data_IF_859841235411
#
_entry.id   IF_859841235411
#
_cell.length_a   1.000
_cell.length_b   1.000
_cell.length_c   1.000
_cell.angle_alpha   90.00
_cell.angle_beta   90.00
_cell.angle_gamma   90.00
#
_symmetry.space_group_name_H-M   'P 1'
#
loop_
_entity.id
_entity.type
_entity.pdbx_description
1 polymer ?
#
# COMPACT_ATOMS: atom_id res chain seq x y z
N UNK A 1 7.24 -29.69 20.28
CA UNK A 1 7.48 -28.65 19.66
C UNK A 1 8.91 -28.58 19.83
N UNK A 2 9.75 -29.32 19.46
CA UNK A 2 11.55 -28.97 19.37
C UNK A 2 11.66 -27.59 18.75
N UNK A 3 11.61 -26.60 20.11
CA UNK A 3 12.48 -25.11 19.99
C UNK A 3 13.32 -24.87 19.74
N UNK A 4 13.95 -24.57 18.64
CA UNK A 4 15.26 -24.21 18.60
C UNK A 4 15.46 -22.97 19.01
N UNK A 5 17.14 -22.59 19.18
CA UNK A 5 17.40 -21.66 20.26
C UNK A 5 17.24 -20.66 19.10
N UNK A 6 16.24 -19.16 20.18
CA UNK A 6 16.07 -18.52 19.51
C UNK A 6 17.07 -17.22 19.27
N UNK A 7 17.03 -16.87 18.23
CA UNK A 7 18.31 -15.98 17.38
C UNK A 7 18.34 -14.61 17.34
N UNK A 8 17.07 -13.75 17.43
CA UNK A 8 16.62 -12.65 17.47
C UNK A 8 14.68 -12.30 17.41
N UNK A 9 14.32 -11.16 18.13
CA UNK A 9 13.22 -11.20 17.91
C UNK A 9 12.86 -9.74 17.34
N UNK A 10 12.14 -9.58 16.57
CA UNK A 10 11.50 -8.15 15.84
C UNK A 10 9.80 -8.08 16.13
N UNK A 11 9.49 -7.19 14.95
CA UNK A 11 7.69 -6.92 15.30
C UNK A 11 7.20 -7.88 13.67
N UNK A 12 6.75 -8.68 13.77
CA UNK A 12 5.77 -9.85 13.03
C UNK A 12 5.53 -8.87 12.08
N UNK A 13 5.36 -9.50 10.58
CA UNK A 13 4.96 -8.83 9.18
C UNK A 13 4.21 -10.26 8.53
N UNK A 14 3.17 -10.43 8.41
CA UNK A 14 2.37 -11.45 7.93
C UNK A 14 2.12 -12.64 9.32
N UNK A 15 1.57 -13.70 9.13
CA UNK A 15 1.39 -14.81 9.88
C UNK A 15 1.89 -16.25 9.35
N UNK A 16 3.13 -16.29 8.48
CA UNK A 16 2.95 -17.30 7.98
C UNK A 16 4.67 -17.55 8.73
N UNK A 17 5.36 -19.32 8.39
CA UNK A 17 6.09 -19.74 8.72
C UNK A 17 7.19 -20.03 7.43
N UNK A 18 8.54 -19.17 7.76
CA UNK A 18 9.36 -19.71 6.36
C UNK A 18 11.12 -20.07 6.74
N UNK A 19 11.64 -20.93 6.06
CA UNK A 19 13.00 -21.38 6.32
C UNK A 19 13.54 -20.86 5.13
N UNK A 20 14.90 -20.46 4.84
CA UNK A 20 15.90 -20.63 3.99
C UNK A 20 17.26 -20.25 4.28
N UNK A 21 18.39 -20.06 3.71
CA UNK A 21 19.53 -19.78 3.11
C UNK A 21 19.92 -18.23 3.88
N UNK A 22 20.53 -18.22 4.66
CA UNK A 22 20.43 -16.25 5.34
C UNK A 22 21.49 -15.71 4.49
N UNK A 23 20.95 -14.45 3.47
CA UNK A 23 22.09 -13.77 2.80
C UNK A 23 21.91 -12.33 3.43
N UNK A 24 22.86 -12.15 4.03
CA UNK A 24 23.17 -10.53 4.78
C UNK A 24 23.49 -9.29 3.30
N UNK A 25 22.55 -8.61 3.15
CA UNK A 25 23.44 -7.54 2.14
C UNK A 25 23.05 -6.44 2.54
N UNK A 26 24.41 -5.31 2.57
CA UNK A 26 24.57 -3.80 3.08
C UNK A 26 23.82 -3.38 2.13
N UNK A 27 23.98 -3.45 1.07
CA UNK A 27 24.04 -2.47 -0.72
C UNK A 27 22.78 -3.60 -1.10
N UNK A 28 22.11 -2.92 -2.28
CA UNK A 28 21.42 -3.67 -3.38
C UNK A 28 21.96 -4.12 -4.48
N UNK A 29 23.18 -3.70 -4.63
CA UNK A 29 24.67 -4.43 -5.24
C UNK A 29 24.76 -5.17 -5.48
N UNK A 30 24.91 -5.74 -4.34
CA UNK A 30 26.15 -7.56 -3.58
C UNK A 30 24.71 -8.14 -3.50
N UNK A 31 24.07 -7.99 -4.40
CA UNK A 31 23.41 -8.99 -4.43
C UNK A 31 23.49 -10.43 -5.43
N UNK A 32 24.24 -10.85 -6.64
CA UNK A 32 24.83 -11.26 -7.01
C UNK A 32 25.21 -13.19 -7.02
N UNK A 33 24.74 -13.52 -5.54
CA UNK A 33 24.76 -14.56 -4.84
C UNK A 33 23.65 -14.83 -4.00
N UNK A 34 22.84 -14.19 -4.34
CA UNK A 34 21.27 -14.10 -3.72
C UNK A 34 20.24 -15.14 -4.46
N UNK A 35 19.90 -16.38 -3.99
CA UNK A 35 19.25 -16.98 -4.77
C UNK A 35 17.66 -17.08 -4.19
N UNK A 36 16.55 -17.51 -5.14
CA UNK A 36 15.50 -17.49 -4.99
C UNK A 36 15.03 -18.93 -3.51
N UNK A 37 14.02 -17.98 -2.56
CA UNK A 37 14.11 -19.02 -1.41
C UNK A 37 15.45 -18.84 -0.20
N UNK A 38 16.03 -17.84 -0.55
CA UNK A 38 16.89 -17.14 0.37
C UNK A 38 16.41 -15.82 1.37
N UNK A 39 16.96 -15.98 2.58
CA UNK A 39 16.41 -15.11 3.57
C UNK A 39 17.04 -13.97 3.54
N UNK A 40 16.22 -12.61 3.18
CA UNK A 40 16.92 -11.17 3.10
C UNK A 40 17.63 -10.80 4.34
N UNK A 41 18.70 -10.47 4.88
CA UNK A 41 18.98 -9.90 6.15
C UNK A 41 19.89 -8.56 5.61
N UNK A 42 19.61 -7.12 6.14
CA UNK A 42 19.48 -6.17 5.96
C UNK A 42 19.55 -5.28 6.86
N UNK A 43 19.97 -3.83 6.54
CA UNK A 43 19.71 -2.36 7.64
C UNK A 43 17.98 -1.87 7.44
N UNK A 44 18.17 -1.79 6.24
CA UNK A 44 16.52 -1.17 6.18
C UNK A 44 16.29 -1.77 4.63
N UNK A 45 15.04 -1.55 4.04
CA UNK A 45 14.76 -1.36 2.73
C UNK A 45 14.30 -0.17 2.17
N UNK A 46 14.66 -0.01 0.82
CA UNK A 46 14.22 1.06 -0.29
C UNK A 46 13.40 0.21 -1.41
N UNK A 47 13.39 1.32 -2.02
CA UNK A 47 12.13 0.66 -3.07
C UNK A 47 12.98 -0.15 -4.16
N UNK A 48 14.42 0.21 -4.54
CA UNK A 48 15.36 -0.07 -4.87
C UNK A 48 15.47 -2.31 -4.72
N UNK A 49 15.26 -2.43 -3.44
CA UNK A 49 15.04 -3.83 -2.77
C UNK A 49 13.90 -4.38 -3.70
N UNK A 50 12.96 -4.46 -4.21
CA UNK A 50 12.10 -5.23 -4.20
C UNK A 50 12.04 -6.16 -5.37
N UNK A 51 13.26 -6.21 -6.35
CA UNK A 51 13.63 -7.40 -6.88
C UNK A 51 14.23 -8.42 -6.34
N UNK A 52 15.10 -8.11 -5.26
CA UNK A 52 15.30 -8.87 -4.21
C UNK A 52 14.20 -9.63 -2.95
N UNK A 53 13.65 -8.73 -2.79
CA UNK A 53 12.39 -9.07 -1.63
C UNK A 53 11.52 -10.12 -2.34
N UNK A 54 11.42 -10.25 -3.71
CA UNK A 54 9.95 -10.93 -4.53
C UNK A 54 10.63 -12.31 -4.60
N UNK A 55 12.24 -12.83 -4.64
CA UNK A 55 12.53 -14.12 -4.59
C UNK A 55 12.72 -14.49 -3.32
N UNK A 56 13.12 -13.52 -2.02
CA UNK A 56 13.48 -14.21 -1.40
C UNK A 56 12.22 -14.81 -0.41
N UNK A 57 12.38 -16.00 0.45
CA UNK A 57 11.50 -16.52 1.32
C UNK A 57 10.93 -15.59 2.35
N UNK A 58 11.70 -14.85 2.75
CA UNK A 58 11.35 -14.11 4.19
C UNK A 58 12.54 -13.26 4.37
N UNK A 59 12.13 -11.85 5.15
CA UNK A 59 13.07 -10.61 5.22
C UNK A 59 12.90 -9.89 6.58
N UNK A 60 14.49 -10.01 7.29
CA UNK A 60 14.78 -9.58 8.26
C UNK A 60 15.58 -7.71 8.27
N UNK A 61 15.14 -7.00 9.08
CA UNK A 61 15.32 -5.72 9.44
C UNK A 61 16.17 -5.65 10.56
N UNK A 62 17.21 -4.59 10.17
CA UNK A 62 17.75 -4.12 11.64
C UNK A 62 16.18 -2.83 12.17
N UNK A 63 16.26 -1.46 11.13
CA UNK A 63 15.18 -0.98 11.56
C UNK A 63 13.96 -1.15 10.24
N UNK A 64 13.03 -0.58 11.26
CA UNK A 64 11.58 -0.21 10.93
C UNK A 64 10.50 -0.92 11.77
N UNK A 65 9.81 -0.26 11.64
CA UNK A 65 8.05 -1.12 12.31
C UNK A 65 7.06 -1.11 11.33
N UNK A 66 5.71 -1.99 11.86
CA UNK A 66 4.76 -2.38 10.86
C UNK A 66 4.44 -1.34 9.44
N UNK A 67 5.15 -0.08 9.44
CA UNK A 67 4.55 1.08 8.34
C UNK A 67 5.54 1.16 8.07
N UNK A 68 6.68 0.94 8.10
CA UNK A 68 7.96 0.95 6.85
C UNK A 68 8.12 0.38 5.51
N UNK A 69 8.93 0.34 5.00
CA UNK A 69 8.90 -0.11 3.25
C UNK A 69 9.22 -1.98 3.54
N UNK A 70 10.14 -2.55 4.09
CA UNK A 70 10.22 -3.98 4.34
C UNK A 70 8.73 -4.64 4.47
N UNK A 71 8.22 -3.79 5.64
CA UNK A 71 6.99 -4.12 6.07
C UNK A 71 5.62 -4.47 4.95
N UNK A 72 5.40 -2.92 4.15
CA UNK A 72 4.11 -2.80 3.23
C UNK A 72 4.68 -3.62 2.10
N UNK A 73 5.40 -3.73 1.74
CA UNK A 73 6.46 -4.94 0.00
C UNK A 73 6.17 -6.27 0.80
N UNK A 74 7.07 -6.53 2.26
CA UNK A 74 6.20 -7.89 2.72
C UNK A 74 5.01 -8.47 2.45
N UNK A 75 3.98 -7.90 3.01
CA UNK A 75 3.33 -8.09 2.87
C UNK A 75 1.72 -8.11 1.29
N UNK A 76 2.46 -7.23 0.40
CA UNK A 76 2.12 -6.97 -0.60
C UNK A 76 2.51 -8.09 -1.73
N UNK A 77 3.74 -9.00 -0.88
CA UNK A 77 4.04 -10.04 -1.69
C UNK A 77 3.93 -11.06 -1.39
N UNK A 78 3.70 -11.32 0.09
CA UNK A 78 2.38 -12.60 0.55
C UNK A 78 3.66 -13.33 1.05
N UNK A 79 4.91 -12.34 1.92
CA UNK A 79 6.63 -12.73 2.29
C UNK A 79 6.01 -12.22 3.74
N UNK A 80 6.75 -13.26 4.84
CA UNK A 80 7.10 -13.20 5.98
C UNK A 80 8.12 -12.46 6.07
N UNK A 81 8.08 -11.14 7.02
CA UNK A 81 9.31 -10.35 7.14
C UNK A 81 8.98 -10.15 9.42
N UNK A 82 10.66 -9.88 9.42
CA UNK A 82 10.74 -9.60 10.97
C UNK A 82 11.27 -8.25 10.78
N UNK A 83 11.01 -7.00 11.20
CA UNK A 83 11.28 -5.52 11.50
C UNK A 83 11.79 -5.08 12.57
N UNK A 84 12.27 -4.47 12.94
CA UNK A 84 13.03 -3.54 14.16
C UNK A 84 13.80 -4.77 14.83
N UNK A 85 14.81 -5.36 14.38
CA UNK A 85 15.49 -6.11 15.29
C UNK A 85 16.58 -5.73 15.93
N UNK A 86 16.85 -4.35 15.13
CA UNK A 86 18.09 -3.62 16.18
C UNK A 86 19.22 -4.14 15.60
N UNK A 87 19.81 -5.37 15.47
CA UNK A 87 21.27 -5.75 15.52
C UNK A 87 21.44 -6.99 14.24
N UNK A 88 20.31 -7.35 13.73
CA UNK A 88 20.25 -8.65 12.93
C UNK A 88 21.31 -8.55 12.21
N UNK A 89 22.00 -7.43 11.60
CA UNK A 89 22.88 -7.70 10.46
C UNK A 89 24.37 -8.08 11.40
N UNK A 90 24.62 -7.96 12.59
CA UNK A 90 25.14 -8.17 13.46
C UNK A 90 25.24 -9.65 13.77
N UNK A 91 24.23 -10.13 14.70
CA UNK A 91 24.10 -11.38 15.08
C UNK A 91 23.78 -12.02 14.20
N UNK A 92 23.29 -11.98 13.22
CA UNK A 92 23.09 -13.14 12.11
C UNK A 92 24.30 -13.30 11.17
N UNK A 93 25.37 -12.71 10.99
CA UNK A 93 26.62 -12.74 10.27
C UNK A 93 26.87 -13.50 9.95
N UNK A 94 27.54 -14.86 11.36
CA UNK A 94 27.71 -16.20 10.99
C UNK A 94 26.78 -17.53 11.06
N UNK A 95 25.48 -16.75 10.60
CA UNK A 95 24.71 -18.06 10.31
C UNK A 95 24.16 -18.55 9.58
N UNK A 96 23.84 -19.81 8.97
CA UNK A 96 23.78 -20.10 7.63
C UNK A 96 22.33 -20.42 7.33
N UNK A 97 21.58 -20.62 7.89
CA UNK A 97 20.28 -21.14 7.71
C UNK A 97 19.68 -20.25 9.10
N UNK A 98 18.17 -20.64 8.64
CA UNK A 98 17.26 -19.98 10.12
C UNK A 98 15.60 -20.33 9.81
N UNK A 99 15.08 -20.32 10.21
CA UNK A 99 13.15 -20.18 10.57
C UNK A 99 12.91 -19.23 10.69
N UNK A 100 11.83 -18.50 10.09
CA UNK A 100 11.33 -17.07 10.31
C UNK A 100 9.94 -17.58 10.75
N UNK A 101 9.60 -17.48 11.99
CA UNK A 101 7.96 -17.32 12.36
C UNK A 101 7.66 -16.04 12.92
N UNK A 102 6.24 -15.57 12.08
CA UNK A 102 5.46 -14.64 12.35
C UNK A 102 3.95 -15.29 13.00
N UNK A 103 3.90 -16.40 12.98
CA UNK A 103 2.68 -17.51 13.54
C UNK A 103 2.49 -16.90 15.31
N UNK A 104 3.68 -16.64 15.60
CA UNK A 104 2.86 -16.57 17.26
C UNK A 104 2.45 -15.41 18.05
N UNK A 105 2.26 -14.22 17.12
CA UNK A 105 1.18 -12.93 17.16
C UNK A 105 2.20 -11.75 16.49
N UNK A 106 2.38 -10.99 17.61
CA UNK A 106 2.83 -9.46 16.89
C UNK A 106 4.59 -9.54 17.10
N UNK A 107 5.15 -10.96 17.43
CA UNK A 107 6.44 -10.66 17.86
C UNK A 107 6.74 -11.84 17.27
N UNK A 108 7.55 -11.35 16.04
CA UNK A 108 8.27 -12.00 14.81
C UNK A 108 9.75 -12.85 15.20
N UNK A 109 9.57 -14.16 15.44
CA UNK A 109 10.87 -14.76 15.77
C UNK A 109 11.58 -15.38 14.86
N UNK A 110 12.94 -15.39 15.67
CA UNK A 110 13.89 -15.92 14.38
C UNK A 110 14.66 -16.98 14.62
N UNK A 111 14.39 -18.17 14.68
CA UNK A 111 15.17 -19.56 15.06
C UNK A 111 15.96 -19.77 13.92
N UNK A 112 17.49 -20.89 14.91
CA UNK A 112 18.76 -21.21 14.07
C UNK A 112 18.31 -22.35 13.59
N UNK A 113 18.28 -22.78 12.21
CA UNK A 113 18.41 -23.53 11.50
C UNK A 113 17.12 -23.64 10.40
N UNK A 114 17.14 -24.50 9.44
CA UNK A 114 15.92 -25.11 8.71
C UNK A 114 14.89 -25.80 9.74
N UNK A 115 13.66 -25.39 10.38
CA UNK A 115 13.23 -26.62 11.21
C UNK A 115 11.95 -26.64 10.67
N UNK A 116 11.55 -27.81 10.71
CA UNK A 116 9.53 -28.16 10.22
C UNK A 116 9.08 -27.74 11.11
N UNK A 117 8.23 -27.27 10.09
CA UNK A 117 6.73 -26.65 10.94
C UNK A 117 5.59 -27.26 9.58
N UNK A 118 4.17 -27.49 10.15
CA UNK A 118 3.43 -27.35 9.99
C UNK A 118 2.28 -26.62 9.55
N UNK A 119 1.49 -26.45 8.40
CA UNK A 119 0.66 -25.92 8.43
C UNK A 119 -1.33 -26.30 8.21
N UNK A 120 -1.76 -26.00 9.10
CA UNK A 120 -3.64 -26.64 9.13
C UNK A 120 -3.96 -25.36 8.66
N UNK A 121 -4.95 -25.79 7.97
CA UNK A 121 -5.76 -25.11 7.00
C UNK A 121 -7.48 -25.18 7.94
N UNK A 122 -7.68 -23.84 7.64
CA UNK A 122 -9.24 -23.84 8.21
C UNK A 122 -9.67 -23.58 7.38
N UNK A 123 -10.71 -24.24 7.92
CA UNK A 123 -12.10 -24.17 6.77
C UNK A 123 -13.37 -22.79 7.63
N UNK A 124 -13.13 -21.32 7.01
CA UNK A 124 -14.36 -20.98 7.01
C UNK A 124 -15.46 -21.66 6.72
N UNK A 125 -16.82 -20.64 7.63
CA UNK A 125 -18.26 -21.25 7.50
C UNK A 125 -18.33 -20.15 6.82
N UNK A 126 -19.54 -20.57 5.53
CA UNK A 126 -19.76 -19.53 4.60
C UNK A 126 -20.88 -18.33 4.66
N UNK A 127 -21.57 -18.58 6.40
CA UNK A 127 -22.26 -18.25 7.04
C UNK A 127 -22.16 -16.97 8.20
N UNK A 128 -20.86 -16.26 8.46
CA UNK A 128 -20.28 -15.27 9.41
C UNK A 128 -21.06 -14.18 9.17
N UNK A 129 -21.79 -13.99 9.26
CA UNK A 129 -22.57 -12.21 9.48
C UNK A 129 -21.75 -11.29 10.40
N UNK A 130 -21.43 -10.42 9.60
CA UNK A 130 -20.15 -9.72 10.38
C UNK A 130 -20.94 -8.39 10.57
N UNK A 131 -20.42 -7.82 11.69
CA UNK A 131 -21.29 -6.54 12.13
C UNK A 131 -20.79 -5.23 11.21
N UNK A 132 -20.24 -5.04 10.13
CA UNK A 132 -19.52 -4.24 9.38
C UNK A 132 -19.16 -5.04 7.98
N UNK A 133 -18.57 -4.11 6.73
CA UNK A 133 -18.28 -4.46 5.65
C UNK A 133 -16.94 -4.74 5.85
N UNK A 134 -16.38 -6.15 5.77
CA UNK A 134 -15.11 -6.42 5.45
C UNK A 134 -14.70 -6.50 4.32
N UNK A 135 -13.30 -5.17 3.85
CA UNK A 135 -12.70 -5.20 2.37
C UNK A 135 -11.28 -5.63 2.62
N UNK A 136 -10.44 -5.55 1.66
CA UNK A 136 -8.93 -5.92 1.60
C UNK A 136 -7.99 -4.82 1.06
N UNK A 137 -7.14 -4.49 1.13
CA UNK A 137 -5.74 -4.11 0.83
C UNK A 137 -5.29 -4.23 -0.20
N UNK A 138 -5.17 -4.73 -1.68
CA UNK A 138 -4.49 -4.98 -2.23
C UNK A 138 -3.33 -4.06 -3.35
N UNK A 139 -2.37 -4.37 -3.29
CA UNK A 139 -1.40 -3.42 -3.91
C UNK A 139 -1.06 -4.72 -5.20
N UNK A 140 -0.47 -5.95 -4.70
CA UNK A 140 -0.42 -6.79 -5.98
C UNK A 140 -1.19 -7.11 -7.12
N UNK A 141 -1.13 -6.97 -8.47
CA UNK A 141 -2.26 -7.84 -9.39
C UNK A 141 -2.11 -9.44 -8.90
N UNK A 142 -0.86 -10.06 -9.13
CA UNK A 142 -0.62 -11.53 -8.99
C UNK A 142 -1.08 -11.97 -8.11
N UNK A 143 -1.61 -11.70 -7.01
CA UNK A 143 -1.94 -11.92 -5.91
C UNK A 143 -3.75 -11.83 -5.70
N UNK A 144 -4.61 -11.01 -6.77
CA UNK A 144 -5.33 -10.42 -6.32
C UNK A 144 -6.56 -11.62 -6.54
N UNK A 145 -6.27 -12.44 -7.08
CA UNK A 145 -7.19 -13.49 -7.24
C UNK A 145 -7.25 -14.51 -6.07
N UNK A 146 -6.54 -15.10 -5.97
CA UNK A 146 -6.05 -15.88 -4.88
C UNK A 146 -6.67 -15.08 -2.89
N UNK A 147 -6.48 -13.67 -2.85
CA UNK A 147 -6.84 -12.43 -2.39
C UNK A 147 -8.22 -12.75 -2.39
N UNK A 148 -8.52 -12.84 -3.76
CA UNK A 148 -10.47 -12.68 -3.47
C UNK A 148 -11.15 -13.13 -3.19
N UNK A 149 -10.43 -15.18 -2.79
CA UNK A 149 -11.34 -16.21 -2.07
C UNK A 149 -11.44 -16.28 -1.46
N UNK A 150 -10.61 -15.03 -0.19
CA UNK A 150 -10.70 -14.90 1.19
C UNK A 150 -12.22 -13.93 1.51
N UNK A 151 -13.49 -14.66 2.13
CA UNK A 151 -14.32 -13.80 2.37
C UNK A 151 -14.34 -12.01 2.59
N UNK A 152 -14.86 -11.40 1.56
CA UNK A 152 -14.93 -10.03 1.27
C UNK A 152 -16.13 -9.45 0.87
N UNK A 153 -16.11 -8.16 0.91
CA UNK A 153 -16.96 -7.13 0.09
C UNK A 153 -16.28 -5.92 -0.73
N UNK A 154 -15.28 -6.41 -1.24
CA UNK A 154 -14.36 -5.67 -2.36
C UNK A 154 -12.82 -5.43 -1.83
N UNK A 155 -12.25 -4.31 -2.57
CA UNK A 155 -11.42 -3.86 -2.40
C UNK A 155 -10.92 -2.39 -1.68
N UNK A 156 -10.82 -1.98 -0.65
CA UNK A 156 -10.80 -0.85 -0.10
C UNK A 156 -9.70 0.01 -0.33
N UNK A 157 -8.42 -0.96 -0.86
CA UNK A 157 -7.28 0.50 -1.08
C UNK A 157 -6.62 -0.62 -1.88
N UNK A 158 -6.74 -0.27 -3.59
CA UNK A 158 -5.62 -0.62 -4.58
C UNK A 158 -4.31 0.53 -4.53
N UNK A 159 -3.40 -0.24 -4.52
CA UNK A 159 -2.36 0.87 -4.53
C UNK A 159 -1.39 1.16 -5.64
N UNK A 160 -1.29 1.77 -6.55
CA UNK A 160 -1.01 2.22 -8.22
C UNK A 160 0.22 2.15 -7.91
N UNK A 161 1.15 2.32 -6.71
CA UNK A 161 2.82 2.38 -6.68
C UNK A 161 3.21 1.07 -6.90
N UNK A 162 2.89 -0.15 -6.32
CA UNK A 162 3.07 -1.34 -7.01
C UNK A 162 2.94 -1.12 -8.12
N UNK A 163 2.31 -1.10 -8.98
CA UNK A 163 2.53 -1.58 -10.26
C UNK A 163 3.40 -0.45 -11.27
N UNK A 164 3.33 0.56 -10.54
CA UNK A 164 4.24 1.32 -11.58
C UNK A 164 5.53 1.36 -10.65
N UNK A 165 6.23 0.77 -9.69
CA UNK A 165 7.07 0.14 -9.77
C UNK A 165 7.49 -0.77 -9.52
N UNK A 166 6.90 -1.79 -9.99
CA UNK A 166 7.06 -3.41 -10.15
C UNK A 166 6.76 -3.66 -11.57
N UNK A 167 5.59 -3.26 -12.50
CA UNK A 167 5.73 -3.53 -13.95
C UNK A 167 5.72 -2.47 -14.95
N UNK A 168 5.86 -0.67 -14.84
CA UNK A 168 6.29 0.23 -14.75
C UNK A 168 7.17 0.84 -14.99
N UNK A 169 8.10 0.70 -14.24
CA UNK A 169 9.86 0.93 -13.42
C UNK A 169 10.17 2.46 -14.03
N UNK A 170 9.49 2.72 -14.78
CA UNK A 170 9.82 4.39 -15.36
C UNK A 170 8.66 5.82 -15.22
N UNK A 171 9.54 6.74 -14.48
CA UNK A 171 8.69 7.31 -14.85
C UNK A 171 7.52 8.63 -15.26
N UNK A 172 6.46 8.67 -14.75
CA UNK A 172 5.50 9.02 -15.89
C UNK A 172 5.80 9.58 -17.02
N UNK A 173 6.58 10.90 -16.79
CA UNK A 173 7.02 11.94 -17.37
C UNK A 173 7.95 12.02 -18.11
N UNK A 174 9.13 10.67 -18.21
CA UNK A 174 10.22 10.11 -18.66
C UNK A 174 9.42 9.15 -20.01
N UNK A 175 8.15 8.75 -20.10
CA UNK A 175 7.64 7.61 -21.00
C UNK A 175 6.71 9.26 -21.70
N UNK A 176 6.10 10.16 -21.18
CA UNK A 176 5.01 11.01 -21.90
C UNK A 176 5.99 11.81 -22.72
N UNK A 177 7.48 11.85 -22.46
CA UNK A 177 8.08 13.54 -23.25
C UNK A 177 9.58 12.01 -24.28
N UNK A 178 9.18 10.79 -23.94
CA UNK A 178 9.87 9.53 -25.12
C UNK A 178 9.32 10.03 -26.22
N UNK A 179 10.39 9.95 -27.31
CA UNK A 179 11.76 9.46 -27.43
C UNK A 179 12.28 11.35 -27.07
N UNK A 180 12.08 12.16 -27.02
CA UNK A 180 12.74 13.54 -26.48
C UNK A 180 13.08 13.65 -25.60
N UNK A 181 13.70 12.58 -24.70
CA UNK A 181 14.91 12.96 -23.64
C UNK A 181 16.26 12.72 -23.54
N UNK A 182 16.85 12.67 -22.28
CA UNK A 182 18.39 12.85 -22.50
C UNK A 182 18.82 11.28 -22.69
N UNK A 183 19.84 10.93 -23.43
CA UNK A 183 19.96 9.98 -24.15
C UNK A 183 20.66 8.79 -23.62
N UNK A 184 21.19 9.09 -22.06
CA UNK A 184 20.76 8.01 -21.50
C UNK A 184 19.87 7.40 -20.97
N UNK A 185 19.05 7.92 -20.81
CA UNK A 185 17.90 7.62 -19.84
C UNK A 185 16.97 7.00 -21.29
N UNK A 186 16.79 7.76 -22.02
CA UNK A 186 15.96 7.71 -23.58
C UNK A 186 16.58 5.88 -23.94
N UNK A 187 17.89 5.75 -23.81
CA UNK A 187 18.43 4.12 -23.96
C UNK A 187 17.70 3.22 -23.13
N UNK A 188 17.67 3.28 -21.66
CA UNK A 188 17.55 2.73 -20.47
C UNK A 188 15.34 2.56 -20.94
N UNK A 189 15.07 3.74 -21.16
CA UNK A 189 13.50 3.53 -20.52
C UNK A 189 13.30 2.67 -22.97
N UNK A 190 13.94 2.58 -23.44
CA UNK A 190 14.03 1.38 -24.98
C UNK A 190 13.60 0.53 -24.15
N UNK A 191 15.12 -0.23 -23.66
CA UNK A 191 15.14 -1.36 -23.14
C UNK A 191 14.09 -2.12 -22.15
N UNK A 192 13.76 -0.76 -21.69
CA UNK A 192 12.17 -1.29 -20.52
C UNK A 192 10.87 -1.90 -21.60
N UNK A 193 10.34 -0.74 -22.53
CA UNK A 193 9.23 -0.45 -23.63
C UNK A 193 9.39 -1.55 -23.90
N UNK A 194 10.31 -2.05 -25.06
CA UNK A 194 10.50 -2.59 -25.71
C UNK A 194 9.90 -2.48 -27.18
N UNK A 195 8.38 -3.68 -27.85
CA UNK A 195 8.10 -3.13 -29.17
C UNK A 195 7.37 -2.27 -28.56
N UNK A 196 7.03 -1.74 -27.42
CA UNK A 196 5.95 -0.58 -27.46
C UNK A 196 6.08 0.85 -28.63
N UNK A 197 5.15 1.29 -29.90
CA UNK A 197 5.47 1.92 -30.29
C UNK A 197 5.57 3.70 -29.93
N UNK A 198 4.84 4.07 -28.28
CA UNK A 198 4.93 5.03 -27.71
C UNK A 198 4.85 4.74 -26.05
N UNK A 199 5.95 5.48 -25.32
CA UNK A 199 5.87 5.76 -24.07
C UNK A 199 4.54 5.68 -22.92
N UNK A 200 3.71 6.73 -24.06
CA UNK A 200 2.58 6.93 -23.56
C UNK A 200 1.72 5.51 -23.48
N UNK A 201 1.47 4.88 -24.56
CA UNK A 201 1.03 3.80 -24.27
C UNK A 201 1.17 2.77 -23.30
N UNK A 202 2.55 2.48 -23.20
CA UNK A 202 3.60 1.51 -22.18
C UNK A 202 2.88 2.20 -21.48
N UNK A 203 2.79 3.14 -20.70
CA UNK A 203 2.21 3.69 -19.55
C UNK A 203 0.78 2.89 -19.08
N UNK A 204 -0.14 3.61 -20.19
CA UNK A 204 -1.46 3.29 -20.45
C UNK A 204 -1.58 1.63 -20.04
N UNK A 205 -1.55 0.97 -20.67
CA UNK A 205 -1.77 -0.39 -21.25
C UNK A 205 -1.34 -1.17 -19.54
N UNK A 206 -0.07 -0.98 -19.32
CA UNK A 206 0.69 -1.37 -18.52
C UNK A 206 -0.08 -1.38 -17.01
N UNK A 207 -0.39 0.08 -16.84
CA UNK A 207 -1.31 0.64 -15.47
C UNK A 207 -3.23 -0.01 -15.64
N UNK A 208 -3.11 -0.19 -17.09
CA UNK A 208 -5.15 -0.15 -17.10
C UNK A 208 -4.80 -2.02 -16.59
N UNK A 209 -3.53 -2.69 -17.61
CA UNK A 209 -3.90 -3.90 -16.88
C UNK A 209 -3.92 -4.76 -15.81
N UNK A 210 -2.53 -3.22 -15.01
CA UNK A 210 -2.55 -4.12 -13.28
C UNK A 210 -3.97 -3.88 -12.52
N UNK A 211 -4.53 -2.57 -13.08
CA UNK A 211 -5.70 -2.51 -12.58
C UNK A 211 -6.66 -3.15 -12.75
N UNK A 212 -6.96 -3.69 -13.89
CA UNK A 212 -8.04 -4.70 -14.24
C UNK A 212 -7.73 -5.91 -14.27
N UNK A 213 -6.96 -6.48 -13.48
CA UNK A 213 -6.47 -7.74 -12.86
C UNK A 213 -7.32 -7.62 -11.16
N UNK A 214 -6.53 -6.67 -11.09
CA UNK A 214 -7.48 -6.65 -9.38
C UNK A 214 -9.03 -6.65 -9.67
N UNK A 215 -9.43 -5.35 -10.40
CA UNK A 215 -10.96 -5.26 -10.37
C UNK A 215 -11.73 -6.86 -10.69
N UNK A 216 -10.89 -7.00 -12.49
CA UNK A 216 -11.99 -8.38 -12.17
C UNK A 216 -11.60 -9.31 -11.12
N UNK A 217 -10.67 -10.07 -10.34
CA UNK A 217 -10.72 -10.95 -9.72
C UNK A 217 -11.68 -10.72 -8.78
N UNK A 218 -12.05 -9.38 -7.94
CA UNK A 218 -13.02 -9.14 -6.83
C UNK A 218 -14.37 -8.72 -7.67
N UNK A 219 -14.44 -8.42 -8.88
CA UNK A 219 -15.95 -8.62 -9.64
C UNK A 219 -17.13 -8.94 -9.00
N UNK A 220 -18.31 -8.71 -8.73
CA UNK A 220 -18.55 -7.22 -9.30
C UNK A 220 -18.59 -6.21 -7.93
N UNK A 221 -18.04 -6.70 -6.88
CA UNK A 221 -17.43 -5.77 -5.85
C UNK A 221 -16.54 -4.48 -5.98
N UNK A 222 -16.83 -3.53 -5.48
CA UNK A 222 -16.05 -2.32 -5.38
C UNK A 222 -14.49 -2.56 -5.16
N UNK A 223 -13.71 -1.88 -6.04
CA UNK A 223 -12.22 -2.00 -5.82
C UNK A 223 -12.30 -0.26 -5.87
N UNK A 224 -11.59 0.04 -4.33
CA UNK A 224 -11.11 1.76 -4.48
C UNK A 224 -9.57 1.29 -4.71
N UNK A 225 -9.61 2.48 -6.16
CA UNK A 225 -8.39 2.26 -6.78
C UNK A 225 -8.23 3.91 -6.35
N UNK A 226 -6.85 3.77 -5.33
CA UNK A 226 -6.13 4.95 -4.94
C UNK A 226 -5.27 5.25 -6.43
N UNK A 227 -5.14 6.86 -6.45
CA UNK A 227 -4.14 7.88 -7.48
C UNK A 227 -3.15 7.68 -6.98
N UNK A 228 -1.71 7.50 -7.60
CA UNK A 228 -0.80 7.40 -7.01
C UNK A 228 0.16 8.73 -6.28
N UNK A 229 0.34 7.86 -5.26
CA UNK A 229 0.86 8.59 -3.76
C UNK A 229 2.37 8.61 -3.68
N UNK A 230 3.21 8.77 -4.49
CA UNK A 230 4.54 8.49 -4.70
C UNK A 230 5.29 10.25 -3.84
N UNK A 231 5.91 10.35 -3.39
CA UNK A 231 7.25 11.10 -2.77
C UNK A 231 7.79 11.41 -3.59
N UNK A 232 8.27 12.61 -3.55
CA UNK A 232 9.07 12.91 -4.82
C UNK A 232 10.48 12.26 -4.64
N UNK A 233 11.36 11.60 -3.39
CA UNK A 233 12.41 10.67 -3.37
C UNK A 233 11.93 9.79 -3.92
N UNK A 234 10.62 8.64 -3.96
CA UNK A 234 10.42 7.44 -3.89
C UNK A 234 10.17 7.62 -5.94
N UNK A 235 9.57 8.77 -6.38
CA UNK A 235 9.72 8.69 -8.03
C UNK A 235 10.74 9.12 -8.71
N UNK A 236 11.68 9.92 -7.46
CA UNK A 236 12.90 9.81 -8.11
C UNK A 236 13.90 8.88 -8.79
N UNK A 237 13.74 7.66 -7.87
CA UNK A 237 14.25 6.18 -7.73
C UNK A 237 13.61 5.49 -9.16
N UNK A 238 12.42 5.97 -9.88
CA UNK A 238 11.81 5.32 -11.05
C UNK A 238 12.99 6.00 -12.45
N UNK A 239 13.12 5.26 -13.19
CA UNK A 239 13.79 5.57 -14.79
C UNK A 239 13.33 7.22 -15.08
N UNK A 240 14.43 7.75 -14.95
CA UNK A 240 14.29 9.01 -15.50
C UNK A 240 13.85 10.04 -14.51
N UNK A 241 13.40 9.74 -13.14
CA UNK A 241 12.59 10.22 -11.67
C UNK A 241 13.87 11.29 -11.68
N UNK A 242 15.23 11.29 -12.03
CA UNK A 242 16.02 12.48 -11.60
C UNK A 242 15.44 13.56 -12.38
N UNK A 243 15.06 13.68 -13.43
CA UNK A 243 14.90 14.76 -14.56
C UNK A 243 14.09 15.72 -14.24
N UNK A 244 12.23 15.19 -13.20
CA UNK A 244 11.51 15.39 -13.10
C UNK A 244 11.33 15.82 -11.66
N UNK A 245 11.82 15.28 -10.76
CA UNK A 245 11.73 15.16 -9.47
C UNK A 245 12.54 16.17 -8.30
N UNK A 246 12.37 16.84 -7.76
CA UNK A 246 13.08 17.81 -6.67
C UNK A 246 13.60 17.62 -6.10
N UNK A 247 14.80 17.82 -5.15
CA UNK A 247 14.83 17.23 -3.99
C UNK A 247 14.31 18.05 -2.63
N UNK A 248 13.36 17.21 -1.95
CA UNK A 248 13.05 17.91 -0.47
C UNK A 248 13.20 17.92 0.68
N UNK A 249 13.65 18.25 1.40
CA UNK A 249 13.89 18.15 2.70
C UNK A 249 13.20 16.88 3.40
N UNK A 250 11.66 17.57 3.36
CA UNK A 250 10.70 16.80 4.03
C UNK A 250 10.09 15.99 2.89
N UNK A 251 9.80 15.56 1.95
CA UNK A 251 9.05 14.49 1.10
C UNK A 251 8.03 14.77 1.79
N UNK A 252 7.45 13.52 2.86
CA UNK A 252 6.46 13.25 3.43
C UNK A 252 5.20 14.20 3.45
N UNK A 253 5.69 15.67 3.74
CA UNK A 253 4.95 16.82 3.36
C UNK A 253 4.97 17.87 2.46
N UNK A 254 5.38 17.54 1.75
CA UNK A 254 6.10 18.18 0.49
C UNK A 254 4.73 17.85 -1.05
N UNK A 255 5.61 17.76 -1.99
CA UNK A 255 5.22 17.60 -3.21
C UNK A 255 4.45 16.48 -3.61
N UNK A 256 3.03 16.05 -3.15
CA UNK A 256 2.62 14.33 -3.00
C UNK A 256 0.96 14.68 -3.23
N UNK A 257 0.75 13.02 -3.36
CA UNK A 257 -1.05 13.01 -3.81
C UNK A 257 -1.43 14.09 -5.09
N UNK A 258 -2.45 14.75 -4.35
CA UNK A 258 -3.75 15.79 -4.91
C UNK A 258 -2.63 17.38 -5.70
N UNK A 259 -1.46 17.63 -4.65
CA UNK A 259 -1.20 19.08 -5.74
C UNK A 259 -0.06 18.93 -6.77
N UNK A 260 0.07 16.98 -6.89
CA UNK A 260 0.70 17.28 -8.17
C UNK A 260 -0.15 17.30 -9.42
N UNK A 261 -1.32 16.63 -9.03
CA UNK A 261 -2.11 15.97 -10.43
C UNK A 261 -3.19 17.52 -11.36
N UNK A 262 -2.80 18.95 -10.59
CA UNK A 262 -2.77 19.66 -11.62
C UNK A 262 -1.83 21.18 -11.43
N UNK A 263 -0.27 20.44 -11.24
CA UNK A 263 0.44 20.78 -11.12
C UNK A 263 1.48 21.02 -13.06
N UNK A 264 1.46 22.24 -13.42
CA UNK A 264 2.28 22.29 -14.78
C UNK A 264 3.15 21.21 -14.90
N UNK A 265 4.00 21.15 -14.03
CA UNK A 265 5.28 20.11 -13.81
C UNK A 265 4.55 18.76 -13.78
N UNK A 266 3.61 18.19 -13.29
CA UNK A 266 3.09 17.16 -13.69
C UNK A 266 1.54 16.39 -14.27
N UNK A 267 0.96 17.58 -14.64
CA UNK A 267 -0.57 17.40 -15.05
C UNK A 267 -0.11 16.25 -16.45
N UNK A 268 0.36 16.58 -16.87
CA UNK A 268 0.95 15.59 -18.63
C UNK A 268 1.02 13.81 -17.92
N UNK A 269 2.01 13.83 -16.67
CA UNK A 269 2.01 12.34 -16.25
C UNK A 269 0.54 12.06 -15.68
N UNK A 270 -0.46 12.70 -14.91
CA UNK A 270 -1.65 12.43 -14.39
C UNK A 270 -3.20 12.53 -15.97
N UNK A 271 -2.60 12.99 -16.59
CA UNK A 271 -3.42 12.22 -17.96
C UNK A 271 -3.05 11.13 -18.30
N UNK A 272 -1.68 10.50 -18.25
CA UNK A 272 -1.53 8.89 -18.73
C UNK A 272 -2.56 8.23 -17.41
N UNK A 273 -2.42 8.67 -16.08
CA UNK A 273 -3.60 7.82 -15.14
C UNK A 273 -3.95 7.83 -15.30
N UNK A 274 -4.84 8.77 -15.68
CA UNK A 274 -6.72 9.06 -15.84
C UNK A 274 -6.70 8.36 -17.03
N UNK A 275 -6.26 8.35 -18.08
CA UNK A 275 -6.25 7.52 -19.63
C UNK A 275 -6.67 6.18 -19.01
N UNK A 276 -5.57 5.60 -18.52
CA UNK A 276 -5.23 4.25 -17.84
C UNK A 276 -6.43 3.60 -17.21
N UNK A 277 -6.67 4.28 -16.33
CA UNK A 277 -8.25 4.27 -15.51
C UNK A 277 -9.34 4.06 -16.11
N UNK A 278 -9.15 4.99 -17.12
CA UNK A 278 -10.71 5.58 -18.40
C UNK A 278 -11.03 3.80 -18.76
N UNK A 279 -9.42 3.45 -19.58
CA UNK A 279 -9.22 2.52 -20.31
C UNK A 279 -9.72 1.21 -19.33
N UNK A 280 -9.21 1.03 -18.26
CA UNK A 280 -9.40 -0.03 -17.72
C UNK A 280 -11.12 -0.18 -17.20
N UNK A 281 -11.66 1.05 -16.89
CA UNK A 281 -13.41 1.14 -17.10
C UNK A 281 -14.05 0.70 -18.00
N UNK A 282 -13.22 1.59 -19.42
CA UNK A 282 -14.73 1.53 -20.70
C UNK A 282 -14.12 0.64 -21.97
N UNK A 283 -12.74 0.26 -21.95
CA UNK A 283 -12.56 -0.85 -23.05
C UNK A 283 -12.20 -2.19 -22.01
N UNK A 284 -11.46 -2.38 -20.79
CA UNK A 284 -11.60 -3.50 -20.18
C UNK A 284 -12.91 -3.74 -19.69
N UNK A 285 -13.62 -3.30 -19.61
CA UNK A 285 -15.32 -3.02 -18.67
C UNK A 285 -15.12 -3.75 -17.24
N UNK A 286 -13.94 -2.99 -16.55
CA UNK A 286 -14.02 -2.74 -15.47
C UNK A 286 -15.08 -2.18 -14.30
N UNK A 287 -16.15 -1.86 -14.37
CA UNK A 287 -17.22 -0.35 -14.10
C UNK A 287 -17.49 -0.92 -12.40
N UNK A 288 -16.57 -1.49 -11.60
CA UNK A 288 -16.23 -1.89 -10.23
C UNK A 288 -15.50 -0.79 -9.91
N UNK A 289 -14.20 -0.36 -10.86
CA UNK A 289 -13.44 0.53 -10.42
C UNK A 289 -14.01 2.10 -9.86
N UNK A 290 -13.65 2.52 -8.65
CA UNK A 290 -14.01 3.57 -7.65
C UNK A 290 -12.43 4.15 -7.71
N UNK A 291 -12.44 5.31 -8.06
CA UNK A 291 -11.17 6.30 -8.13
C UNK A 291 -11.15 7.19 -6.37
N UNK A 292 -10.14 7.05 -6.03
CA UNK A 292 -9.54 7.42 -4.85
C UNK A 292 -8.57 8.53 -4.72
N UNK A 293 -8.35 9.79 -4.12
CA UNK A 293 -7.62 11.12 -4.69
C UNK A 293 -6.93 10.75 -3.04
N UNK A 294 -5.66 10.79 -3.16
CA UNK A 294 -5.07 11.04 -1.97
C UNK A 294 -4.50 12.10 -1.44
N UNK A 295 -4.27 12.16 -0.26
CA UNK A 295 -3.06 13.53 0.02
C UNK A 295 -4.03 14.75 -0.10
N UNK A 296 -4.88 15.49 -0.50
CA UNK A 296 -5.18 16.45 -0.92
C UNK A 296 -5.93 17.35 0.54
N UNK A 297 -5.46 18.72 0.40
CA UNK A 297 -5.00 19.53 1.79
C UNK A 297 -6.46 20.24 1.83
N UNK A 298 -7.02 20.63 1.00
CA UNK A 298 -8.39 21.82 0.99
C UNK A 298 -9.18 21.02 -0.23
N UNK A 299 -10.62 21.36 0.28
CA UNK A 299 -11.59 21.37 -0.57
C UNK A 299 -11.52 22.16 -1.56
N UNK A 300 -10.96 23.40 -2.12
CA UNK A 300 -10.37 23.83 -3.28
C UNK A 300 -9.45 22.93 -4.25
N UNK A 301 -8.65 22.42 -3.27
CA UNK A 301 -7.44 21.33 -4.14
C UNK A 301 -8.28 20.39 -4.78
N UNK A 302 -9.39 19.83 -3.97
CA UNK A 302 -10.27 18.54 -4.24
C UNK A 302 -10.87 18.75 -5.69
N UNK A 303 -10.99 20.07 -5.83
CA UNK A 303 -12.24 20.67 -6.92
C UNK A 303 -11.29 20.56 -7.81
N UNK A 304 -10.08 20.97 -7.69
CA UNK A 304 -9.06 21.28 -8.86
C UNK A 304 -8.70 20.06 -9.79
N UNK A 305 -8.62 19.02 -8.51
CA UNK A 305 -7.81 17.47 -8.64
C UNK A 305 -9.19 16.81 -10.24
N UNK A 306 -10.64 16.70 -9.47
CA UNK A 306 -12.00 17.02 -9.58
C UNK A 306 -11.76 17.29 -11.18
N UNK A 307 -11.72 18.34 -11.53
CA UNK A 307 -11.92 19.08 -12.98
C UNK A 307 -10.93 19.01 -13.40
N UNK A 308 -9.39 18.57 -13.37
CA UNK A 308 -8.81 17.59 -13.97
C UNK A 308 -8.57 16.40 -14.71
N UNK A 309 -9.22 15.49 -13.22
CA UNK A 309 -9.94 14.13 -14.14
C UNK A 309 -11.00 14.09 -14.68
N UNK A 310 -11.93 15.13 -15.12
CA UNK A 310 -13.16 15.11 -15.99
C UNK A 310 -12.64 15.75 -17.33
N UNK A 311 -11.67 16.80 -17.35
CA UNK A 311 -10.63 17.11 -18.64
C UNK A 311 -10.08 16.30 -18.85
N UNK A 312 -9.94 14.71 -18.35
CA UNK A 312 -9.12 13.84 -19.18
C UNK A 312 -9.92 12.81 -19.03
N UNK A 313 -11.00 12.61 -18.87
CA UNK A 313 -12.45 11.60 -19.71
C UNK A 313 -12.97 10.77 -18.18
N UNK A 314 -12.51 10.97 -16.85
CA UNK A 314 -13.03 11.00 -15.74
C UNK A 314 -13.93 11.69 -15.10
N UNK A 315 -15.44 11.81 -15.84
CA UNK A 315 -16.09 12.42 -14.80
C UNK A 315 -17.17 11.90 -14.15
N UNK A 316 -17.56 12.08 -12.79
CA UNK A 316 -17.75 11.56 -12.18
C UNK A 316 -19.13 11.45 -11.95
N UNK A 317 -20.02 10.53 -11.62
CA UNK A 317 -21.44 9.86 -12.16
C UNK A 317 -21.20 9.50 -13.23
N UNK A 318 -20.60 9.49 -14.56
CA UNK A 318 -20.97 8.90 -15.50
C UNK A 318 -20.58 7.65 -15.66
N UNK A 319 -20.69 6.90 -16.56
CA UNK A 319 -20.71 5.64 -16.42
C UNK A 319 -20.46 4.80 -14.70
N UNK A 320 -21.34 5.73 -14.02
CA UNK A 320 -21.37 4.64 -12.88
C UNK A 320 -20.02 5.91 -12.12
N UNK A 321 -18.91 6.21 -12.45
CA UNK A 321 -17.94 6.50 -12.07
C UNK A 321 -17.93 7.06 -10.22
N UNK A 322 -17.32 6.74 -9.04
CA UNK A 322 -17.43 7.52 -7.90
C UNK A 322 -16.49 7.33 -7.91
N UNK A 323 -15.81 8.93 -6.89
CA UNK A 323 -15.09 9.62 -6.28
C UNK A 323 -14.76 9.40 -4.97
N UNK A 324 -13.63 9.19 -4.56
CA UNK A 324 -13.48 8.93 -3.14
C UNK A 324 -12.84 9.72 -2.11
N UNK A 325 -12.55 9.85 -1.66
CA UNK A 325 -11.25 11.17 -0.70
C UNK A 325 -10.24 10.05 0.20
N UNK A 326 -8.99 9.84 0.35
CA UNK A 326 -8.59 9.35 1.36
C UNK A 326 -8.51 10.38 2.63
N UNK A 327 -9.25 10.36 3.52
CA UNK A 327 -9.37 11.22 4.73
C UNK A 327 -7.76 10.96 5.78
N UNK A 328 -6.77 11.30 5.53
CA UNK A 328 -5.36 11.17 6.17
C UNK A 328 -4.77 12.49 6.68
N UNK A 329 -5.32 13.84 6.09
CA UNK A 329 -5.16 15.01 7.09
C UNK A 329 -5.90 15.38 7.81
N UNK A 330 -5.62 16.04 8.59
CA UNK A 330 -6.59 17.02 9.97
C UNK A 330 -7.04 17.65 9.49
N UNK A 331 -7.01 18.44 8.49
CA UNK A 331 -7.72 19.06 7.47
C UNK A 331 -9.25 18.55 6.51
N UNK A 332 -8.85 17.51 6.38
CA UNK A 332 -10.25 16.42 5.98
C UNK A 332 -11.08 16.44 6.82
N UNK A 333 -10.68 15.90 8.02
CA UNK A 333 -11.64 15.45 8.94
C UNK A 333 -12.42 16.95 9.69
N UNK A 334 -11.41 18.34 9.42
CA UNK A 334 -11.84 19.76 9.90
C UNK A 334 -12.65 20.30 9.44
N UNK A 335 -12.77 20.39 8.24
CA UNK A 335 -13.41 20.53 6.43
C UNK A 335 -14.11 19.54 6.20
N UNK A 336 -14.69 18.36 6.86
CA UNK A 336 -15.41 17.35 6.18
C UNK A 336 -16.60 17.68 5.26
N UNK A 337 -17.39 18.44 6.28
CA UNK A 337 -18.46 19.77 5.47
C UNK A 337 -18.53 20.10 4.08
N UNK A 338 -17.29 20.58 3.95
CA UNK A 338 -16.66 21.37 2.91
C UNK A 338 -16.32 20.34 1.84
N UNK A 339 -15.69 19.26 2.19
CA UNK A 339 -15.50 18.42 0.86
C UNK A 339 -16.70 17.57 0.52
N UNK A 340 -17.65 16.96 1.40
CA UNK A 340 -18.73 16.08 1.27
C UNK A 340 -19.46 16.21 0.02
N UNK A 341 -19.82 17.57 -0.50
CA UNK A 341 -20.56 17.55 -1.82
C UNK A 341 -19.71 16.83 -3.15
N UNK A 342 -18.56 17.41 -2.86
CA UNK A 342 -17.56 16.73 -4.07
C UNK A 342 -17.44 14.79 -4.01
N UNK A 343 -17.76 14.17 -3.20
CA UNK A 343 -17.35 12.89 -2.46
C UNK A 343 -18.73 11.91 -2.79
N UNK A 344 -18.27 11.13 -3.21
CA UNK A 344 -19.39 9.58 -3.18
C UNK A 344 -18.88 9.30 -2.07
N UNK A 345 -17.65 8.89 -1.33
CA UNK A 345 -17.02 8.40 0.14
C UNK A 345 -15.97 8.93 0.14
N UNK A 346 -15.38 8.43 1.34
CA UNK A 346 -14.52 8.66 1.92
C UNK A 346 -13.64 7.43 2.46
N UNK A 347 -12.52 7.21 2.98
CA UNK A 347 -11.61 6.19 3.38
C UNK A 347 -10.71 6.87 4.01
N UNK A 348 -10.92 6.42 5.75
CA UNK A 348 -9.79 6.89 6.57
C UNK A 348 -7.90 6.64 6.33
N UNK A 349 -7.21 7.30 5.75
CA UNK A 349 -5.98 6.53 5.45
C UNK A 349 -5.26 6.73 7.06
N UNK A 350 -5.56 5.81 7.97
CA UNK A 350 -4.87 6.09 9.49
C UNK A 350 -3.64 6.43 9.81
N UNK A 351 -2.68 5.91 9.27
CA UNK A 351 -1.46 5.81 9.00
C UNK A 351 -0.90 7.47 8.75
N UNK A 352 -1.34 7.74 7.95
CA UNK A 352 -0.93 9.62 8.10
C UNK A 352 -1.73 10.49 8.54
N UNK A 353 -2.84 10.00 8.69
CA UNK A 353 -3.64 10.73 9.84
C UNK A 353 -3.29 11.14 11.38
N UNK A 354 -2.53 9.64 11.49
CA UNK A 354 -1.91 9.59 13.00
C UNK A 354 -0.54 10.42 12.88
N UNK A 355 0.01 10.07 12.44
CA UNK A 355 1.29 11.03 12.07
C UNK A 355 1.09 12.54 11.44
N UNK A 356 0.34 12.87 11.56
CA UNK A 356 0.28 14.31 10.65
C UNK A 356 -0.80 15.06 12.29
N UNK A 357 -1.45 14.12 12.85
CA UNK A 357 -2.44 14.86 13.91
C UNK A 357 -1.21 15.19 14.97
N UNK A 358 -0.48 13.91 15.30
CA UNK A 358 0.59 13.77 16.63
C UNK A 358 2.02 14.78 16.29
N UNK A 359 2.00 15.22 14.71
CA UNK A 359 3.31 15.65 14.49
C UNK A 359 4.76 14.51 14.42
N UNK A 360 4.75 13.42 14.29
CA UNK A 360 5.31 12.11 14.54
C UNK A 360 5.44 11.44 13.14
N UNK A 361 6.97 11.27 13.00
CA UNK A 361 7.49 10.50 11.76
C UNK A 361 7.64 9.39 12.22
N UNK A 362 6.46 8.28 11.60
CA UNK A 362 6.55 6.39 12.04
C UNK A 362 7.79 5.90 11.29
N UNK A 363 8.55 6.91 10.57
CA UNK A 363 9.93 5.81 9.99
C UNK A 363 11.24 6.21 11.01
N UNK A 364 10.71 7.28 11.97
CA UNK A 364 11.69 7.57 13.37
C UNK A 364 11.85 6.74 13.86
N UNK A 365 12.85 6.05 14.42
CA UNK A 365 13.46 5.01 15.52
C UNK A 365 13.01 5.43 17.08
N UNK A 366 13.16 7.11 17.18
CA UNK A 366 13.10 7.48 18.57
C UNK A 366 12.25 8.06 18.56
N UNK A 367 11.46 7.95 17.98
CA UNK A 367 9.64 8.76 18.69
C UNK A 367 8.56 8.10 17.79
N UNK A 368 8.84 7.09 16.99
CA UNK A 368 7.97 6.03 16.61
C UNK A 368 7.04 5.75 18.14
N UNK A 369 7.61 5.18 18.93
CA UNK A 369 6.49 4.73 20.64
C UNK A 369 5.62 5.53 20.98
N UNK A 370 5.51 6.98 20.31
CA UNK A 370 4.21 8.11 19.89
C UNK A 370 3.05 8.04 19.47
N UNK A 371 3.78 6.84 18.49
CA UNK A 371 2.58 6.91 17.22
C UNK A 371 2.05 5.53 17.85
N UNK A 372 1.15 5.90 19.14
CA UNK A 372 0.13 5.17 19.40
C UNK A 372 -1.55 5.01 18.80
N UNK A 373 -2.27 4.26 18.44
CA UNK A 373 -3.82 4.49 17.85
C UNK A 373 -4.19 4.69 18.86
N UNK A 374 -3.96 4.34 20.01
CA UNK A 374 -5.16 4.47 21.50
C UNK A 374 -4.95 6.17 21.70
N UNK A 375 -4.11 6.77 21.41
CA UNK A 375 -4.52 8.11 21.25
C UNK A 375 -5.15 8.71 21.08
N UNK A 376 -6.15 9.29 22.03
CA UNK A 376 -7.09 10.40 22.27
C UNK A 376 -7.55 11.16 20.87
N UNK A 377 -6.31 11.99 20.39
CA UNK A 377 -6.59 12.63 19.73
C UNK A 377 -6.67 12.31 18.20
N UNK A 378 -5.91 11.30 18.08
CA UNK A 378 -6.26 10.40 16.78
C UNK A 378 -7.73 9.71 17.08
N UNK A 379 -8.15 8.86 17.92
CA UNK A 379 -9.49 8.49 17.86
C UNK A 379 -10.85 9.39 17.69
N UNK A 380 -10.48 10.55 18.39
CA UNK A 380 -11.49 11.77 18.23
C UNK A 380 -11.62 12.35 16.98
N UNK A 381 -10.39 12.18 16.22
CA UNK A 381 -10.46 12.50 14.67
C UNK A 381 -11.12 11.58 14.17
N UNK A 382 -11.14 10.46 13.95
CA UNK A 382 -11.60 9.72 13.62
C UNK A 382 -13.08 9.84 13.68
N UNK A 383 -13.54 9.60 14.51
CA UNK A 383 -15.23 9.83 15.31
C UNK A 383 -15.61 11.14 14.56
N UNK A 384 -15.07 12.65 14.58
CA UNK A 384 -15.42 13.35 13.94
C UNK A 384 -15.27 13.04 12.22
N UNK A 385 -14.43 12.74 12.12
CA UNK A 385 -14.44 12.58 10.40
C UNK A 385 -15.92 11.10 10.34
N UNK A 386 -15.89 10.21 10.72
CA UNK A 386 -17.07 9.12 10.95
C UNK A 386 -18.74 9.80 10.78
N UNK A 387 -18.64 10.85 11.91
CA UNK A 387 -19.97 11.63 11.76
C UNK A 387 -20.27 12.99 10.96
N UNK A 388 -19.54 13.41 10.94
CA UNK A 388 -19.24 14.66 9.65
C UNK A 388 -19.79 14.32 8.33
N UNK A 389 -18.82 13.14 8.02
CA UNK A 389 -19.22 12.61 6.25
C UNK A 389 -20.66 11.84 6.25
N UNK A 390 -21.00 11.21 7.79
CA UNK A 390 -22.29 10.22 7.41
C UNK A 390 -23.49 11.35 7.36
N UNK A 391 -23.23 12.35 8.54
CA UNK A 391 -24.40 13.60 8.38
C UNK A 391 -24.68 14.01 7.07
N UNK A 392 -23.19 14.45 6.06
CA UNK A 392 -23.54 14.65 4.85
C UNK A 392 -24.11 13.70 3.94
N UNK A 393 -24.49 12.38 4.49
CA UNK A 393 -24.61 11.19 3.27
C UNK A 393 -23.52 10.65 2.24
N UNK A 394 -22.27 10.72 2.83
CA UNK A 394 -21.27 9.87 2.60
C UNK A 394 -20.65 8.85 3.13
N UNK A 395 -20.23 8.08 1.98
CA UNK A 395 -20.05 6.24 3.09
C UNK A 395 -18.48 6.58 3.55
N UNK A 396 -18.06 6.49 4.50
CA UNK A 396 -17.19 6.24 5.16
C UNK A 396 -16.15 4.58 5.45
N UNK A 397 -14.82 4.91 4.99
CA UNK A 397 -14.36 3.69 5.39
C UNK A 397 -12.95 3.95 6.23
N UNK A 398 -11.88 2.65 6.79
CA UNK A 398 -11.28 2.76 7.17
C UNK A 398 -9.95 1.86 6.09
N UNK A 399 -9.30 2.47 5.62
CA UNK A 399 -8.31 1.69 4.94
C UNK A 399 -6.55 1.68 5.96
N UNK A 400 -6.55 2.04 6.72
CA UNK A 400 -5.19 2.17 7.59
C UNK A 400 -4.84 0.48 7.93
N UNK A 401 -3.64 0.52 8.49
CA UNK A 401 -3.16 -0.98 9.10
C UNK A 401 -3.83 -1.42 10.79
N UNK A 402 -4.30 -0.52 11.38
CA UNK A 402 -4.66 -0.57 12.44
C UNK A 402 -5.50 -1.91 12.55
N UNK A 403 -6.67 -1.91 11.74
CA UNK A 403 -7.75 -2.88 11.95
C UNK A 403 -6.85 -4.34 11.84
N UNK A 404 -5.90 -4.53 10.93
CA UNK A 404 -5.34 -5.39 10.81
C UNK A 404 -3.97 -5.93 11.57
N UNK A 405 -4.05 -4.87 12.76
CA UNK A 405 -3.43 -5.78 14.38
C UNK A 405 -3.86 -5.49 15.31
N UNK A 406 -4.89 -4.93 15.17
CA UNK A 406 -5.79 -4.51 16.55
C UNK A 406 -7.29 -5.18 16.22
N UNK A 407 -7.92 -5.89 17.14
CA UNK A 407 -9.66 -6.13 17.20
C UNK A 407 -9.95 -4.71 18.18
N UNK A 408 -9.28 -4.60 18.71
CA UNK A 408 -10.16 -3.54 19.61
C UNK A 408 -10.30 -2.17 19.37
N UNK A 409 -9.05 -2.16 18.06
CA UNK A 409 -9.64 -0.46 16.89
C UNK A 409 -10.42 -1.19 15.87
N UNK A 410 -10.75 -2.30 15.71
CA UNK A 410 -11.93 -2.71 14.81
C UNK A 410 -13.66 -2.36 15.49
N UNK A 411 -13.63 -3.14 16.85
CA UNK A 411 -14.61 -2.83 17.84
C UNK A 411 -14.86 -1.14 17.91
N UNK A 412 -13.76 -0.36 17.96
CA UNK A 412 -13.92 1.59 18.33
C UNK A 412 -14.39 1.48 16.96
N UNK A 413 -14.22 1.39 15.38
CA UNK A 413 -14.60 1.54 14.55
C UNK A 413 -16.36 1.13 14.57
N UNK A 414 -16.14 -0.07 14.74
CA UNK A 414 -18.02 -0.64 14.56
C UNK A 414 -18.87 0.09 15.01
N UNK A 415 -18.24 0.38 17.01
CA UNK A 415 -18.61 1.69 17.89
C UNK A 415 -19.15 3.05 17.20
N UNK A 416 -18.43 3.25 16.26
CA UNK A 416 -18.27 4.74 15.68
C UNK A 416 -19.89 4.64 14.24
N UNK A 417 -20.10 3.06 13.69
CA UNK A 417 -20.74 3.12 13.48
C UNK A 417 -20.43 3.09 11.69
N UNK A 418 -18.71 2.85 11.70
CA UNK A 418 -17.84 3.22 10.01
C UNK A 418 -18.82 1.80 8.91
N UNK A 419 -18.51 2.32 7.79
CA UNK A 419 -19.23 1.43 6.68
C UNK A 419 -18.87 -0.09 6.07
N UNK A 420 -17.35 0.42 6.39
CA UNK A 420 -16.43 -0.82 6.00
C UNK A 420 -14.89 -1.09 6.52
N UNK A 421 -14.44 -1.98 6.76
CA UNK A 421 -13.24 -1.76 7.36
C UNK A 421 -12.31 -2.75 6.53
N UNK A 422 -11.14 -1.96 6.09
CA UNK A 422 -10.11 -2.83 5.25
C UNK A 422 -8.85 -3.33 5.86
N UNK A 423 -8.62 -4.75 5.37
CA UNK A 423 -7.71 -4.93 6.28
C UNK A 423 -6.24 -5.65 5.09
N UNK A 424 -5.47 -6.20 6.06
CA UNK A 424 -4.34 -7.08 4.53
C UNK A 424 -4.75 -8.23 4.69
N UNK A 425 -4.46 -8.88 3.23
CA UNK A 425 -5.02 -10.10 3.30
C UNK A 425 -4.82 -11.14 4.25
N UNK A 426 -3.83 -11.52 4.64
CA UNK A 426 -2.66 -11.84 5.81
C UNK A 426 -3.24 -12.11 7.12
N UNK A 427 -3.92 -10.80 7.62
CA UNK A 427 -4.44 -10.57 8.92
C UNK A 427 -6.00 -11.13 8.06
N UNK A 428 -6.94 -10.79 7.46
CA UNK A 428 -8.20 -10.89 6.85
C UNK A 428 -9.14 -12.03 7.59
N UNK A 429 -8.67 -13.27 7.59
CA UNK A 429 -9.11 -14.46 8.29
C UNK A 429 -9.26 -14.49 9.85
N UNK A 430 -8.10 -14.45 10.54
CA UNK A 430 -8.27 -14.07 11.95
C UNK A 430 -9.30 -12.80 12.04
N UNK A 431 -9.26 -11.35 11.49
CA UNK A 431 -9.73 -10.34 12.09
C UNK A 431 -11.76 -10.81 12.00
N UNK A 432 -11.80 -11.42 10.44
CA UNK A 432 -13.03 -12.11 10.27
C UNK A 432 -13.71 -13.35 11.46
N UNK A 433 -12.78 -14.24 12.35
CA UNK A 433 -13.13 -15.14 12.99
C UNK A 433 -13.09 -14.51 14.35
N UNK A 434 -12.59 -13.82 14.94
CA UNK A 434 -12.63 -12.63 15.69
C UNK A 434 -14.20 -11.85 15.78
N UNK A 435 -14.50 -11.19 14.94
CA UNK A 435 -15.52 -10.11 14.85
C UNK A 435 -16.95 -11.06 14.30
N UNK A 436 -16.73 -12.37 14.04
CA UNK A 436 -17.67 -13.59 13.51
C UNK A 436 -17.54 -14.03 15.06
N UNK A 437 -17.31 -13.68 16.23
CA UNK A 437 -17.47 -14.59 17.87
C UNK A 437 -18.20 -13.37 18.21
N UNK A 438 -18.56 -12.02 17.95
CA UNK A 438 -18.71 -11.17 18.53
C UNK A 438 -20.41 -10.70 18.27
#
# INVERSE_FOLDING_TARGET
EEKSEVLIQGVAVGDKISNGKLKLLKDIHDCDDFNEGDILVTEMTTPDWEPIMKISSGIITDKGGRTCHAAIVARELGLNAVVGCSDATEKLKDVDSVTISCAEGETGIIYNGMLPFHVDKLALTKNLKLPVKMMLNVGNPECAFENSLIPNSGVGLARLEFIVSNYIKIHPLALYNYPNIREDIREKVYNVIGNYDSGKWYYIKRLAKGIAKIASAFYPNDVIVRLSDFKSNEYRNLIGGELYEPNEENPMIGWRGASRYYSDDYKDAFQLECEAIQYAREVMKMDNIVVMIPFCRTPEECQLVIDTMAQHGLVRGENGLRIFLMCEIPSNVIEADQFSPMLDGVSIGGNDLLQLTLGVDRDSDKISYLSNDENLSYRRMISMAILTYKENGVKVGFCGQQPSDSIEFCEFLIKENIDTISVTPDSALKTIQNLGNM
#
